data_IF_355866784942
#
_entry.id   IF_355866784942
#
_cell.length_a   1.000
_cell.length_b   1.000
_cell.length_c   1.000
_cell.angle_alpha   90.00
_cell.angle_beta   90.00
_cell.angle_gamma   90.00
#
_symmetry.space_group_name_H-M   'P 1'
#
loop_
_entity.id
_entity.type
_entity.pdbx_description
1 polymer ?
#
# COMPACT_ATOMS: atom_id res chain seq x y z
N UNK A 1 35.59 6.69 -18.26
CA UNK A 1 34.08 7.04 -18.84
C UNK A 1 32.91 6.62 -18.16
N UNK A 2 32.66 5.54 -17.52
CA UNK A 2 31.48 4.58 -16.66
C UNK A 2 30.62 5.54 -15.69
N UNK A 3 31.76 6.30 -15.42
CA UNK A 3 31.12 7.28 -13.52
C UNK A 3 30.81 8.21 -13.75
N UNK A 4 31.12 9.09 -14.53
CA UNK A 4 30.31 10.52 -15.42
C UNK A 4 29.39 10.07 -15.76
N UNK A 5 28.86 9.02 -16.68
CA UNK A 5 27.46 8.51 -17.62
C UNK A 5 26.50 8.19 -15.69
N UNK A 6 27.13 7.45 -14.57
CA UNK A 6 26.33 7.45 -13.35
C UNK A 6 25.84 8.91 -12.87
N UNK A 7 26.91 9.72 -12.97
CA UNK A 7 26.68 11.06 -11.65
C UNK A 7 25.49 11.93 -12.90
N UNK A 8 25.63 11.84 -14.30
CA UNK A 8 24.27 12.35 -15.07
C UNK A 8 23.18 11.89 -14.67
N UNK A 9 23.03 10.57 -14.73
CA UNK A 9 21.64 9.85 -14.48
C UNK A 9 21.04 10.20 -13.31
N UNK A 10 21.87 10.06 -12.01
CA UNK A 10 21.46 10.41 -11.17
C UNK A 10 20.98 12.33 -10.89
N UNK A 11 22.10 13.19 -11.46
CA UNK A 11 21.62 14.30 -11.41
C UNK A 11 20.15 14.53 -12.46
N UNK A 12 19.82 14.01 -13.85
CA UNK A 12 18.94 13.88 -14.29
C UNK A 12 17.45 13.65 -13.26
N UNK A 13 17.86 12.47 -12.80
CA UNK A 13 17.03 11.69 -11.73
C UNK A 13 16.56 12.92 -10.67
N UNK A 14 17.67 13.78 -10.37
CA UNK A 14 17.14 15.01 -9.40
C UNK A 14 16.47 15.70 -9.98
N UNK A 15 16.75 16.19 -11.34
CA UNK A 15 15.98 17.31 -12.11
C UNK A 15 15.20 16.79 -12.63
N UNK A 16 14.32 15.89 -12.69
CA UNK A 16 12.79 15.33 -12.81
C UNK A 16 11.81 15.22 -11.66
N UNK A 17 12.58 15.73 -10.76
CA UNK A 17 11.85 15.83 -9.31
C UNK A 17 11.72 17.45 -9.31
N UNK A 18 10.61 17.78 -10.28
CA UNK A 18 10.14 19.04 -10.11
C UNK A 18 9.36 19.17 -8.86
N UNK A 19 9.55 19.70 -7.72
CA UNK A 19 8.94 19.38 -6.66
C UNK A 19 6.90 19.81 -6.79
N UNK A 20 7.05 20.69 -7.81
CA UNK A 20 5.25 21.45 -8.30
C UNK A 20 4.54 20.59 -9.11
N UNK A 21 5.15 19.20 -9.36
CA UNK A 21 4.40 18.17 -9.99
C UNK A 21 4.68 16.89 -9.63
N UNK A 22 5.41 16.77 -8.74
CA UNK A 22 5.30 15.73 -7.83
C UNK A 22 4.58 15.75 -6.54
N UNK A 23 4.23 16.74 -5.91
CA UNK A 23 3.38 16.41 -4.64
C UNK A 23 2.16 16.27 -5.59
N UNK A 24 1.40 16.24 -6.91
CA UNK A 24 0.27 16.20 -7.32
C UNK A 24 0.21 14.56 -7.83
N UNK A 25 1.73 14.35 -8.54
CA UNK A 25 1.51 13.04 -9.14
C UNK A 25 1.99 11.98 -7.80
N UNK A 26 1.86 12.19 -6.54
CA UNK A 26 2.72 11.26 -5.19
C UNK A 26 1.51 11.30 -4.86
N UNK A 27 0.29 12.45 -4.85
CA UNK A 27 -0.79 12.63 -4.21
C UNK A 27 -1.74 10.78 -4.85
N UNK A 28 -2.11 11.71 -6.43
CA UNK A 28 -2.38 10.56 -7.52
C UNK A 28 -1.78 9.05 -7.23
N UNK A 29 -0.33 8.84 -7.18
CA UNK A 29 -0.47 7.43 -7.01
C UNK A 29 -0.65 7.22 -5.41
N UNK A 30 -0.60 7.87 -4.53
CA UNK A 30 -1.08 7.67 -3.20
C UNK A 30 -2.45 6.94 -3.02
N UNK A 31 -3.23 7.71 -3.80
CA UNK A 31 -4.75 7.61 -3.92
C UNK A 31 -4.95 6.43 -4.39
N UNK A 32 -4.03 5.99 -5.74
CA UNK A 32 -4.76 4.94 -6.61
C UNK A 32 -3.94 3.11 -5.75
N UNK A 33 -2.78 4.13 -5.20
CA UNK A 33 -2.19 3.32 -4.32
C UNK A 33 -3.02 2.59 -2.73
N UNK A 34 -3.84 3.20 -2.01
CA UNK A 34 -4.66 2.91 -1.36
C UNK A 34 -5.73 1.84 -2.10
N UNK A 35 -6.54 2.23 -2.94
CA UNK A 35 -7.70 2.00 -3.90
C UNK A 35 -7.13 0.41 -4.12
N UNK A 36 -5.94 0.11 -5.10
CA UNK A 36 -5.28 -0.83 -5.44
C UNK A 36 -4.64 -1.31 -4.20
N UNK A 37 -4.62 -1.16 -2.80
CA UNK A 37 -4.48 -1.88 -1.47
C UNK A 37 -5.96 -2.59 -0.99
N UNK A 38 -6.89 -1.70 -0.90
CA UNK A 38 -8.13 -2.17 -0.80
C UNK A 38 -8.82 -3.30 -1.55
N UNK A 39 -8.82 -3.23 -2.74
CA UNK A 39 -8.92 -4.14 -3.83
C UNK A 39 -8.20 -5.27 -3.67
N UNK A 40 -6.91 -5.40 -3.46
CA UNK A 40 -5.72 -6.71 -3.00
C UNK A 40 -6.56 -7.39 -1.69
N UNK A 41 -6.46 -6.38 -0.60
CA UNK A 41 -7.10 -6.69 1.00
C UNK A 41 -8.35 -7.72 0.55
N UNK A 42 -8.98 -7.39 0.09
CA UNK A 42 -10.59 -8.13 -0.38
C UNK A 42 -10.21 -9.08 -1.49
N UNK A 43 -9.60 -9.16 -1.90
CA UNK A 43 -9.12 -10.48 -2.83
C UNK A 43 -8.28 -11.42 -2.22
N UNK A 44 -7.16 -11.30 -1.36
CA UNK A 44 -7.01 -11.99 -0.29
C UNK A 44 -8.00 -12.99 1.02
N UNK A 45 -8.60 -11.89 1.16
CA UNK A 45 -9.49 -12.47 1.77
C UNK A 45 -10.59 -13.72 1.02
N UNK A 46 -10.91 -13.34 0.04
CA UNK A 46 -12.04 -14.40 -0.54
C UNK A 46 -10.96 -15.60 -0.74
N UNK A 47 -9.72 -15.40 -1.22
CA UNK A 47 -8.26 -16.52 -1.76
C UNK A 47 -8.17 -17.18 -0.45
N UNK A 48 -7.92 -16.69 0.38
CA UNK A 48 -7.92 -16.84 2.26
C UNK A 48 -9.30 -17.62 2.40
N UNK A 49 -10.40 -17.98 2.22
CA UNK A 49 -11.22 -18.09 2.27
C UNK A 49 -11.44 -19.97 1.82
N UNK A 50 -11.05 -19.56 0.32
CA UNK A 50 -10.73 -20.89 -0.40
C UNK A 50 -9.46 -21.73 0.05
N UNK A 51 -8.83 -21.10 0.26
CA UNK A 51 -7.47 -22.15 1.01
C UNK A 51 -7.83 -22.42 2.84
N UNK A 52 -8.95 -21.57 3.00
CA UNK A 52 -9.36 -22.64 4.19
C UNK A 52 -9.91 -23.91 3.79
N UNK A 53 -11.07 -24.12 2.39
CA UNK A 53 -11.87 -24.96 2.16
C UNK A 53 -10.55 -25.46 1.55
N UNK A 54 -10.00 -25.62 1.12
CA UNK A 54 -8.88 -26.60 0.59
C UNK A 54 -8.13 -27.51 1.44
N UNK A 55 -7.68 -26.62 2.81
CA UNK A 55 -7.35 -27.34 4.23
C UNK A 55 -8.28 -27.97 4.82
N UNK A 56 -9.67 -27.90 4.67
CA UNK A 56 -10.36 -28.79 5.67
C UNK A 56 -10.75 -30.02 4.03
N UNK A 57 -10.92 -29.75 3.08
CA UNK A 57 -10.84 -30.83 2.26
C UNK A 57 -9.44 -31.94 2.75
N UNK A 58 -8.39 -31.32 2.79
CA UNK A 58 -7.01 -31.93 2.80
C UNK A 58 -7.11 -32.69 4.51
N UNK A 59 -7.92 -31.93 5.19
CA UNK A 59 -7.92 -32.54 6.46
C UNK A 59 -8.59 -33.58 6.83
N UNK A 60 -9.52 -33.83 5.83
CA UNK A 60 -10.28 -35.18 5.79
C UNK A 60 -9.67 -36.42 5.05
N UNK A 61 -8.81 -36.59 4.53
CA UNK A 61 -8.04 -37.30 3.95
C UNK A 61 -6.34 -37.69 5.27
N UNK A 62 -6.25 -36.76 6.34
CA UNK A 62 -5.75 -37.09 7.67
C UNK A 62 -4.53 -36.32 6.98
N UNK A 63 -4.22 -35.75 5.81
CA UNK A 63 -3.06 -34.95 6.08
C UNK A 63 -2.83 -33.53 6.71
N UNK A 64 -3.39 -33.57 7.79
CA UNK A 64 -3.54 -31.97 8.15
C UNK A 64 -1.66 -31.51 8.17
N UNK A 65 -1.99 -30.51 7.16
CA UNK A 65 -0.54 -30.02 7.08
C UNK A 65 -0.64 -28.36 8.01
N UNK A 66 -0.25 -28.71 9.03
CA UNK A 66 0.12 -27.90 10.13
C UNK A 66 0.79 -26.49 9.74
N UNK A 67 1.94 -26.73 9.06
CA UNK A 67 2.67 -25.64 8.52
C UNK A 67 2.04 -24.66 7.32
N UNK A 68 1.13 -25.33 6.79
CA UNK A 68 0.39 -24.72 5.55
C UNK A 68 -1.00 -23.52 6.15
N UNK A 69 -1.59 -24.48 7.26
CA UNK A 69 -2.23 -23.49 8.28
C UNK A 69 -1.25 -21.97 8.53
N UNK A 70 -0.53 -22.45 9.57
CA UNK A 70 0.50 -21.48 9.90
C UNK A 70 0.80 -20.47 9.07
N UNK A 71 0.88 -21.20 7.47
CA UNK A 71 1.52 -19.88 7.12
C UNK A 71 0.40 -18.64 6.16
N UNK A 72 -1.10 -19.67 6.29
CA UNK A 72 -2.66 -19.05 6.41
C UNK A 72 -2.68 -17.61 7.07
N UNK A 73 -2.78 -18.13 8.19
CA UNK A 73 -2.28 -17.53 9.58
C UNK A 73 -1.59 -16.25 9.32
N UNK A 74 -0.59 -16.49 9.28
CA UNK A 74 0.22 -15.45 9.46
C UNK A 74 0.26 -14.40 8.10
N UNK A 75 -0.52 -14.93 7.17
CA UNK A 75 -0.62 -14.40 5.96
C UNK A 75 -1.66 -13.17 5.83
N UNK A 76 -3.11 -13.75 7.03
CA UNK A 76 -4.24 -12.64 7.05
C UNK A 76 -3.56 -11.86 8.38
N UNK A 77 -2.97 -12.63 9.11
CA UNK A 77 -2.44 -11.60 10.68
C UNK A 77 -1.42 -10.23 9.82
N UNK A 78 -0.68 -10.73 9.30
CA UNK A 78 0.29 -9.67 8.35
C UNK A 78 -0.94 -8.60 7.71
N UNK A 79 -1.95 -8.93 6.75
CA UNK A 79 -2.78 -8.34 5.64
C UNK A 79 -3.26 -7.01 7.22
N UNK A 80 -3.54 -7.99 7.91
CA UNK A 80 -4.37 -7.25 9.16
C UNK A 80 -3.13 -5.67 9.66
N UNK A 81 -2.43 -6.12 9.84
CA UNK A 81 -1.56 -4.80 10.27
C UNK A 81 -1.34 -4.24 9.46
N UNK A 82 -1.13 -4.63 8.17
CA UNK A 82 -0.66 -3.61 6.50
C UNK A 82 -1.97 -2.22 7.02
N UNK A 83 -3.12 -3.03 6.93
CA UNK A 83 -4.12 -1.93 6.86
C UNK A 83 -3.42 -0.60 7.52
N UNK A 84 -3.59 -0.25 8.85
CA UNK A 84 -3.08 0.47 9.84
C UNK A 84 -1.98 0.90 9.50
N UNK A 85 -1.00 0.31 8.76
CA UNK A 85 0.47 1.33 8.07
C UNK A 85 -0.05 2.07 6.93
N UNK A 86 -0.95 1.57 6.05
CA UNK A 86 -1.09 1.94 5.06
C UNK A 86 -1.71 3.75 5.12
N UNK A 87 -2.83 3.45 6.16
CA UNK A 87 -3.30 4.63 6.74
C UNK A 87 -2.77 5.37 7.05
N UNK A 88 -1.86 5.19 8.31
CA UNK A 88 -1.15 5.85 8.77
C UNK A 88 -0.12 6.68 8.25
N UNK A 89 0.33 6.01 6.97
CA UNK A 89 1.23 6.95 5.52
C UNK A 89 0.66 7.66 4.97
N UNK A 90 -0.50 7.25 4.40
CA UNK A 90 -1.82 8.32 3.90
C UNK A 90 -1.96 9.28 4.69
N UNK A 91 -2.25 8.63 5.60
CA UNK A 91 -2.61 10.47 6.46
C UNK A 91 -1.69 11.04 7.12
N UNK A 92 -0.25 11.23 6.37
CA UNK A 92 0.90 11.36 6.94
C UNK A 92 0.53 13.30 5.60
N UNK A 93 -0.12 12.52 4.37
CA UNK A 93 0.44 13.35 3.58
C UNK A 93 -0.58 14.69 3.17
N UNK A 94 -1.79 14.06 4.60
CA UNK A 94 -3.37 15.09 4.44
C UNK A 94 -3.35 15.97 5.32
N UNK A 95 -1.94 16.77 5.83
CA UNK A 95 -1.79 17.70 6.74
C UNK A 95 -1.75 18.94 5.98
N UNK A 96 -2.62 19.67 5.48
CA UNK A 96 -3.03 20.88 5.25
C UNK A 96 -4.78 21.34 4.98
N UNK A 97 -5.63 19.93 5.42
CA UNK A 97 -6.84 20.99 5.83
C UNK A 97 -6.39 21.98 6.56
N UNK A 98 -5.71 23.14 6.24
CA UNK A 98 -6.19 24.53 6.34
C UNK A 98 -7.84 24.47 5.70
N UNK A 99 -8.30 24.49 6.84
CA UNK A 99 -9.48 25.37 6.48
C UNK A 99 -9.25 26.55 6.24
N UNK A 100 -9.08 27.01 5.06
CA UNK A 100 -9.15 28.18 4.40
C UNK A 100 -10.39 29.42 5.66
N UNK A 101 -10.25 29.56 6.70
CA UNK A 101 -10.76 30.26 6.91
C UNK A 101 -10.56 31.56 6.56
N UNK A 102 -11.74 32.18 5.26
CA UNK A 102 -11.51 33.00 4.44
C UNK A 102 -11.87 33.78 5.21
N UNK A 103 -10.76 34.36 5.89
CA UNK A 103 -10.93 36.15 6.96
C UNK A 103 -10.97 37.34 5.56
N UNK A 104 -11.57 37.47 4.52
CA UNK A 104 -12.32 37.87 3.61
C UNK A 104 -13.32 37.70 2.99
N UNK A 105 -13.97 37.51 3.47
CA UNK A 105 -16.11 37.53 2.92
C UNK A 105 -16.94 38.25 4.16
N UNK A 106 -16.26 38.69 5.25
CA UNK A 106 -16.70 39.52 5.91
C UNK A 106 -16.42 40.77 6.76
N UNK A 107 -15.96 41.49 5.79
CA UNK A 107 -15.93 42.81 5.39
C UNK A 107 -16.38 43.33 4.11
#
# INVERSE_FOLDING_TARGET
MKMKLLYLALAMLFATSSDVFAQDAFSTVVGKGKTLFSSVRTVVFVMGGFGLVGLAVGAIFGAVKWKWFASLAFGLLILAIASQVVNYFTSGGTGSAYTDYDIGSTL
#
